data_IF_775374701631
#
_entry.id   IF_775374701631
#
_cell.length_a   1.000
_cell.length_b   1.000
_cell.length_c   1.000
_cell.angle_alpha   90.00
_cell.angle_beta   90.00
_cell.angle_gamma   90.00
#
_symmetry.space_group_name_H-M   'P 1'
#
loop_
_entity.id
_entity.type
_entity.pdbx_description
1 polymer ?
#
# COMPACT_ATOMS: atom_id res chain seq x y z
N UNK A 1 5.82 39.09 16.97
CA UNK A 1 5.55 38.42 16.12
C UNK A 1 5.93 36.87 15.16
N UNK A 2 7.61 37.13 15.26
CA UNK A 2 7.90 35.76 14.65
C UNK A 2 7.81 34.70 15.67
N UNK A 3 8.25 35.03 16.84
CA UNK A 3 7.44 33.46 17.96
C UNK A 3 6.01 32.91 17.49
N UNK A 4 4.80 33.64 16.98
CA UNK A 4 4.08 33.27 16.74
C UNK A 4 3.66 32.50 15.43
N UNK A 5 4.37 33.05 14.17
CA UNK A 5 4.72 32.25 13.21
C UNK A 5 5.22 31.38 13.41
N UNK A 6 6.64 30.94 13.54
CA UNK A 6 7.11 29.34 14.30
C UNK A 6 6.31 28.48 15.35
N UNK A 7 5.86 29.33 16.13
CA UNK A 7 4.44 28.18 16.90
C UNK A 7 3.88 27.61 15.81
N UNK A 8 3.09 28.35 15.43
CA UNK A 8 1.97 27.66 14.13
C UNK A 8 2.59 26.98 13.20
N UNK A 9 3.78 27.43 12.87
CA UNK A 9 4.70 26.76 11.47
C UNK A 9 4.94 25.07 12.19
N UNK A 10 5.25 24.86 13.52
CA UNK A 10 6.13 24.02 13.92
C UNK A 10 4.74 23.02 14.64
N UNK A 11 3.10 23.57 15.13
CA UNK A 11 2.41 23.08 14.86
C UNK A 11 1.57 22.10 13.64
N UNK A 12 1.34 23.23 12.78
CA UNK A 12 0.96 22.44 11.47
C UNK A 12 1.94 21.11 11.04
N UNK A 13 2.91 21.71 10.93
CA UNK A 13 4.30 20.56 11.06
C UNK A 13 4.07 18.87 11.46
N UNK A 14 3.75 19.21 13.11
CA UNK A 14 3.23 18.25 14.02
C UNK A 14 2.03 17.26 13.32
N UNK A 15 0.70 17.94 13.30
CA UNK A 15 0.12 17.39 12.25
C UNK A 15 -0.03 16.58 11.46
N UNK A 16 0.48 17.52 10.20
CA UNK A 16 1.06 16.94 8.87
C UNK A 16 1.89 15.23 9.32
N UNK A 17 2.98 15.27 10.35
CA UNK A 17 3.96 14.23 10.69
C UNK A 17 3.15 13.16 11.29
N UNK A 18 1.97 13.68 12.30
CA UNK A 18 0.99 12.77 12.75
C UNK A 18 -0.10 11.52 11.47
N UNK A 19 -0.50 12.71 10.94
CA UNK A 19 -0.96 11.88 9.62
C UNK A 19 -0.18 10.86 8.73
N UNK A 20 0.79 11.47 8.33
CA UNK A 20 2.09 10.90 7.50
C UNK A 20 1.92 8.88 8.22
N UNK A 21 1.98 9.17 9.61
CA UNK A 21 2.66 8.01 10.09
C UNK A 21 1.25 6.67 10.69
N UNK A 22 -0.01 7.39 10.84
CA UNK A 22 -1.12 6.81 10.66
C UNK A 22 -1.08 6.11 8.83
N UNK A 23 -1.09 6.59 8.05
CA UNK A 23 -1.29 6.49 7.12
C UNK A 23 -0.06 5.21 6.00
N UNK A 24 1.01 5.82 7.09
CA UNK A 24 2.32 4.42 6.84
C UNK A 24 1.81 3.11 7.14
N UNK A 25 1.79 2.90 8.94
CA UNK A 25 0.95 1.79 9.79
C UNK A 25 -0.09 1.55 8.75
N UNK A 26 -1.11 2.08 8.21
CA UNK A 26 -1.89 1.12 7.51
C UNK A 26 -1.86 0.45 6.45
N UNK A 27 -0.58 0.96 5.53
CA UNK A 27 -0.31 1.04 4.31
C UNK A 27 0.44 -0.34 4.39
N UNK A 28 1.53 -0.39 5.34
CA UNK A 28 2.46 -1.48 5.59
C UNK A 28 1.39 -2.69 5.92
N UNK A 29 0.75 -2.60 6.96
CA UNK A 29 -0.68 -3.25 7.22
C UNK A 29 -1.27 -4.22 6.43
N UNK A 30 -1.69 -3.27 5.20
CA UNK A 30 -2.28 -3.26 4.12
C UNK A 30 -0.75 -4.61 3.08
N UNK A 31 -0.04 -3.92 3.18
CA UNK A 31 0.83 -3.73 2.48
C UNK A 31 1.54 -6.05 2.29
N UNK A 32 1.36 -6.52 3.79
CA UNK A 32 1.43 -7.42 4.63
C UNK A 32 0.43 -8.66 3.97
N UNK A 33 -0.60 -7.98 4.26
CA UNK A 33 -2.15 -9.00 3.89
C UNK A 33 -1.99 -9.44 2.77
N UNK A 34 -1.46 -8.31 1.82
CA UNK A 34 -1.53 -8.67 0.28
C UNK A 34 -0.70 -9.44 -0.31
N UNK A 35 0.90 -9.62 0.72
CA UNK A 35 1.50 -10.44 0.25
C UNK A 35 1.50 -12.07 0.88
N UNK A 36 1.03 -11.68 1.99
CA UNK A 36 0.37 -13.38 2.57
C UNK A 36 -0.89 -13.75 1.84
N UNK A 37 -1.74 -13.46 1.26
CA UNK A 37 -3.18 -14.05 0.98
C UNK A 37 -3.12 -14.72 -0.32
N UNK A 38 -2.17 -13.88 -1.41
CA UNK A 38 -1.87 -15.81 -2.02
C UNK A 38 -1.40 -17.08 -1.56
N UNK A 39 -0.04 -17.24 -1.01
CA UNK A 39 0.08 -18.28 -0.34
C UNK A 39 -0.47 -18.82 0.41
N UNK A 40 -1.97 -18.43 1.56
CA UNK A 40 -2.82 -18.36 2.31
C UNK A 40 -3.87 -19.47 1.36
N UNK A 41 -4.02 -18.69 0.34
CA UNK A 41 -5.16 -19.23 -0.87
C UNK A 41 -4.49 -20.51 -1.43
N UNK A 42 -3.17 -20.86 -1.56
CA UNK A 42 -3.01 -21.93 -2.33
C UNK A 42 -3.20 -22.78 -0.79
N UNK A 43 -2.54 -23.00 0.12
CA UNK A 43 -3.39 -23.60 1.26
C UNK A 43 -4.65 -24.20 1.59
N UNK A 44 -5.21 -22.97 1.57
CA UNK A 44 -6.57 -23.53 1.61
C UNK A 44 -7.59 -24.31 0.56
N UNK A 45 -7.08 -24.02 -0.41
CA UNK A 45 -7.22 -25.15 -1.82
C UNK A 45 -7.15 -25.96 -1.27
N UNK A 46 -5.60 -26.72 -0.91
CA UNK A 46 -5.38 -28.12 -0.51
C UNK A 46 -6.04 -28.28 0.12
N UNK A 47 -6.57 -27.81 1.37
CA UNK A 47 -7.11 -28.09 2.42
C UNK A 47 -8.82 -28.41 2.45
N UNK A 48 -9.41 -27.16 1.28
CA UNK A 48 -10.61 -27.61 0.96
C UNK A 48 -10.81 -29.26 -0.37
N UNK A 49 -9.68 -29.31 -0.97
CA UNK A 49 -9.83 -30.76 -1.89
C UNK A 49 -9.70 -32.14 -1.40
N UNK A 50 -8.95 -31.65 0.34
CA UNK A 50 -8.97 -32.93 0.90
C UNK A 50 -10.55 -33.37 1.37
N UNK A 51 -11.73 -32.39 0.97
CA UNK A 51 -12.63 -32.84 1.49
C UNK A 51 -12.94 -31.93 2.63
N UNK A 52 -13.03 -31.50 2.94
CA UNK A 52 -13.14 -30.43 4.46
C UNK A 52 -14.22 -29.51 3.60
N UNK A 53 -14.87 -29.16 4.72
CA UNK A 53 -16.06 -28.19 4.84
C UNK A 53 -15.24 -26.85 4.74
N UNK A 54 -15.73 -25.82 3.87
CA UNK A 54 -14.97 -24.65 3.90
C UNK A 54 -14.45 -23.79 4.89
N UNK A 55 -15.92 -23.85 5.79
CA UNK A 55 -16.02 -23.04 7.15
C UNK A 55 -14.69 -23.68 7.60
N UNK A 56 -14.37 -25.24 7.83
CA UNK A 56 -13.89 -25.86 8.92
C UNK A 56 -12.34 -25.86 8.18
N UNK A 57 -12.12 -25.84 6.87
CA UNK A 57 -10.91 -25.62 6.09
C UNK A 57 -10.13 -23.93 6.73
N UNK A 58 -10.90 -23.27 6.69
CA UNK A 58 -10.94 -21.45 6.69
C UNK A 58 -10.20 -21.67 7.83
N UNK A 59 -10.94 -22.44 8.97
CA UNK A 59 -10.68 -21.96 10.44
C UNK A 59 -9.14 -22.86 10.46
N UNK A 60 -8.94 -24.31 9.93
CA UNK A 60 -7.74 -24.86 10.55
C UNK A 60 -6.50 -24.05 9.49
N UNK A 61 -6.74 -23.61 8.35
CA UNK A 61 -5.91 -23.29 7.62
C UNK A 61 -5.52 -21.66 8.91
N UNK A 62 -6.54 -20.64 9.41
CA UNK A 62 -6.46 -19.79 10.19
C UNK A 62 -5.61 -19.79 11.16
N UNK A 63 -5.65 -20.88 11.89
CA UNK A 63 -4.87 -21.35 12.98
C UNK A 63 -3.31 -21.73 13.11
N UNK A 64 -2.87 -21.79 11.71
CA UNK A 64 -1.26 -21.74 11.30
C UNK A 64 -1.21 -20.43 10.84
N UNK A 65 -1.40 -19.70 10.64
CA UNK A 65 -1.02 -18.70 9.45
C UNK A 65 -1.19 -17.32 11.59
N UNK A 66 0.05 -16.20 11.19
CA UNK A 66 0.14 -15.44 12.00
C UNK A 66 0.00 -14.00 11.15
N UNK A 67 -0.33 -13.10 11.72
CA UNK A 67 -0.37 -11.49 11.43
C UNK A 67 -1.60 -11.09 11.31
N UNK A 68 -1.65 -9.89 10.31
CA UNK A 68 -2.87 -9.03 10.39
C UNK A 68 -3.92 -9.92 9.45
N UNK A 69 -3.33 -10.55 8.26
CA UNK A 69 -4.49 -11.32 7.61
C UNK A 69 -4.90 -12.36 8.28
N UNK A 70 -4.22 -13.33 9.06
CA UNK A 70 -4.94 -14.31 10.14
C UNK A 70 -5.90 -13.25 11.33
N UNK A 71 -5.47 -12.60 12.05
CA UNK A 71 -6.13 -12.12 12.75
C UNK A 71 -7.62 -11.24 12.11
N UNK A 72 -7.81 -10.82 11.40
CA UNK A 72 -8.90 -10.55 10.43
C UNK A 72 -10.11 -11.45 9.90
N UNK A 73 -9.68 -12.89 9.32
CA UNK A 73 -10.08 -14.33 9.51
C UNK A 73 -10.64 -14.62 11.11
N UNK A 74 -9.67 -14.91 12.16
CA UNK A 74 -10.16 -14.85 13.26
C UNK A 74 -11.62 -14.06 13.48
N UNK A 75 -11.48 -12.65 13.22
CA UNK A 75 -12.45 -11.88 13.41
C UNK A 75 -13.78 -12.35 12.28
N UNK A 76 -13.61 -12.80 11.64
CA UNK A 76 -14.58 -12.83 10.28
C UNK A 76 -15.41 -14.39 11.40
N UNK A 77 -14.78 -15.25 11.49
CA UNK A 77 -14.88 -16.34 12.09
C UNK A 77 -15.67 -16.50 13.45
N UNK A 78 -15.17 -16.14 14.03
CA UNK A 78 -16.06 -15.34 15.65
C UNK A 78 -17.44 -14.79 15.30
N UNK A 79 -16.97 -13.76 13.97
CA UNK A 79 -18.55 -13.42 13.67
C UNK A 79 -19.84 -14.43 13.25
N UNK A 80 -19.10 -15.44 12.20
CA UNK A 80 -19.81 -16.45 11.51
C UNK A 80 -20.57 -17.29 13.18
N UNK A 81 -19.76 -17.50 14.08
CA UNK A 81 -19.95 -18.39 15.31
C UNK A 81 -21.03 -17.72 15.88
N UNK A 82 -21.01 -16.60 16.14
CA UNK A 82 -21.96 -15.57 16.82
C UNK A 82 -23.36 -15.73 16.43
N UNK A 83 -23.44 -16.38 15.01
CA UNK A 83 -24.73 -16.53 13.84
C UNK A 83 -24.58 -15.12 12.93
N UNK A 84 -23.77 -14.22 12.82
CA UNK A 84 -24.08 -13.69 11.41
C UNK A 84 -23.64 -14.31 10.24
N UNK A 85 -24.35 -14.08 9.13
CA UNK A 85 -24.60 -15.00 7.60
C UNK A 85 -23.19 -14.91 7.23
N UNK A 86 -22.22 -15.34 6.69
CA UNK A 86 -21.12 -16.02 5.65
C UNK A 86 -21.36 -14.96 4.62
N UNK A 87 -22.01 -14.16 4.20
CA UNK A 87 -22.02 -13.30 3.12
C UNK A 87 -22.16 -12.08 4.21
N UNK A 88 -22.54 -11.73 5.15
CA UNK A 88 -22.30 -10.51 5.62
C UNK A 88 -21.04 -10.49 6.46
N UNK A 89 -20.47 -11.88 7.13
CA UNK A 89 -18.72 -11.72 7.86
C UNK A 89 -17.94 -11.76 7.14
N UNK A 90 -18.21 -11.64 5.41
CA UNK A 90 -17.35 -11.62 4.46
C UNK A 90 -17.37 -10.19 3.90
N UNK A 91 -18.63 -9.92 3.59
CA UNK A 91 -18.87 -8.12 3.57
C UNK A 91 -18.11 -7.46 4.29
N UNK A 92 -18.23 -6.99 5.37
CA UNK A 92 -17.46 -6.80 6.71
C UNK A 92 -15.61 -6.81 6.89
N UNK A 93 -15.47 -8.15 6.42
CA UNK A 93 -14.26 -8.12 6.25
C UNK A 93 -13.89 -7.76 4.95
N UNK A 94 -14.24 -7.66 4.26
CA UNK A 94 -13.83 -6.44 2.57
C UNK A 94 -13.87 -4.86 3.19
N UNK A 95 -14.94 -4.53 4.08
CA UNK A 95 -15.31 -3.05 4.62
C UNK A 95 -13.80 -2.82 5.69
N UNK A 96 -13.61 -3.58 6.42
CA UNK A 96 -12.30 -3.33 7.31
C UNK A 96 -11.01 -3.52 6.32
N UNK A 97 -10.72 -4.25 5.28
CA UNK A 97 -10.02 -4.33 4.39
C UNK A 97 -9.92 -3.24 3.39
N UNK A 98 -9.04 -2.09 3.17
CA UNK A 98 -8.85 -1.39 2.44
C UNK A 98 -8.00 -2.23 1.38
N UNK A 99 -7.83 -3.64 1.24
CA UNK A 99 -6.71 -4.19 0.18
C UNK A 99 -7.72 -4.50 -0.91
N UNK A 100 -7.69 -4.48 -2.22
CA UNK A 100 -7.80 -5.10 -3.54
C UNK A 100 -7.87 -6.71 -3.71
N UNK A 101 -6.78 -7.14 -2.76
CA UNK A 101 -6.92 -8.42 -2.65
C UNK A 101 -7.76 -9.00 -2.55
N UNK A 102 -8.06 -8.75 -1.27
CA UNK A 102 -8.91 -8.74 -0.59
C UNK A 102 -10.78 -9.03 -0.78
N UNK A 103 -10.72 -7.70 -1.70
CA UNK A 103 -11.81 -7.41 -2.27
C UNK A 103 -12.64 -8.74 -3.52
N UNK A 104 -11.55 -8.95 -3.99
CA UNK A 104 -11.51 -9.88 -5.02
C UNK A 104 -11.56 -11.40 -4.46
N UNK A 105 -11.11 -11.36 -3.48
CA UNK A 105 -10.99 -13.06 -2.70
C UNK A 105 -12.87 -12.95 -2.47
N UNK A 106 -13.02 -12.05 -1.54
CA UNK A 106 -14.44 -11.82 -1.45
C UNK A 106 -15.33 -11.79 -1.97
N UNK A 107 -15.33 -11.43 -3.78
CA UNK A 107 -15.98 -11.83 -4.39
C UNK A 107 -16.29 -12.33 -4.89
N UNK A 108 -14.69 -13.55 -5.15
CA UNK A 108 -15.07 -14.72 -6.42
C UNK A 108 -15.53 -15.92 -5.26
N UNK A 109 -15.28 -15.77 -3.87
CA UNK A 109 -16.07 -16.54 -3.22
C UNK A 109 -17.44 -16.49 -3.41
N UNK A 110 -18.54 -15.20 -3.50
CA UNK A 110 -19.62 -14.96 -3.08
C UNK A 110 -20.16 -15.81 -4.54
N UNK A 111 -19.39 -15.39 -5.90
CA UNK A 111 -19.89 -15.77 -6.87
C UNK A 111 -19.58 -17.74 -7.28
N UNK A 112 -18.65 -18.06 -6.60
CA UNK A 112 -18.41 -19.55 -6.78
C UNK A 112 -19.59 -20.75 -5.93
N UNK A 113 -20.25 -19.87 -4.70
CA UNK A 113 -21.52 -20.24 -3.99
C UNK A 113 -22.48 -20.11 -4.72
N UNK A 114 -23.30 -18.69 -5.59
CA UNK A 114 -23.96 -18.94 -6.42
C UNK A 114 -24.24 -19.30 -7.51
N UNK A 115 -22.51 -20.27 -8.02
CA UNK A 115 -22.51 -20.91 -9.11
C UNK A 115 -22.24 -22.46 -8.85
N UNK A 116 -22.17 -22.49 -7.88
CA UNK A 116 -21.93 -24.18 -7.33
C UNK A 116 -20.72 -24.45 -8.05
N UNK A 117 -19.54 -23.70 -8.49
CA UNK A 117 -18.09 -24.07 -8.90
C UNK A 117 -17.61 -24.59 -7.38
N UNK A 118 -17.00 -25.73 -8.28
CA UNK A 118 -15.82 -26.22 -6.92
C UNK A 118 -15.10 -25.09 -6.34
N UNK A 119 -15.28 -25.12 -5.05
CA UNK A 119 -14.43 -23.44 -4.39
C UNK A 119 -12.84 -23.86 -4.40
N UNK A 120 -12.52 -25.14 -4.38
CA UNK A 120 -10.78 -25.17 -4.24
C UNK A 120 -10.34 -25.06 -6.23
N UNK A 121 -11.27 -24.91 -6.99
CA UNK A 121 -10.06 -24.58 -8.03
C UNK A 121 -11.02 -22.84 -8.03
N UNK A 122 -11.31 -22.06 -7.90
CA UNK A 122 -11.85 -20.43 -7.73
C UNK A 122 -10.59 -20.06 -6.67
N UNK A 123 -10.12 -20.84 -6.05
CA UNK A 123 -9.17 -20.13 -4.63
C UNK A 123 -8.06 -19.91 -5.64
N UNK A 124 -7.51 -21.50 -6.63
CA UNK A 124 -6.27 -21.89 -7.32
C UNK A 124 -6.19 -20.58 -7.64
N UNK A 125 -7.08 -20.16 -8.75
CA UNK A 125 -7.30 -19.41 -9.78
C UNK A 125 -7.05 -18.05 -9.17
N UNK A 126 -7.78 -17.38 -8.13
CA UNK A 126 -7.56 -15.82 -7.41
C UNK A 126 -6.02 -16.28 -7.18
N UNK A 127 -5.71 -17.02 -6.56
CA UNK A 127 -4.19 -17.28 -5.88
C UNK A 127 -2.96 -16.94 -7.16
N UNK A 128 -3.45 -17.30 -8.33
CA UNK A 128 -2.57 -17.30 -9.55
C UNK A 128 -2.49 -16.12 -10.17
N UNK A 129 -4.17 -15.40 -9.92
CA UNK A 129 -4.52 -13.83 -10.67
C UNK A 129 -3.51 -12.57 -9.85
N UNK A 130 -3.37 -13.02 -8.47
CA UNK A 130 -2.97 -12.38 -7.96
C UNK A 130 -1.73 -12.12 -7.63
N UNK A 131 -0.68 -13.21 -8.12
CA UNK A 131 0.82 -13.41 -8.06
C UNK A 131 0.86 -13.29 -9.45
N UNK A 132 0.18 -12.87 -10.32
CA UNK A 132 0.66 -11.86 -11.34
C UNK A 132 0.52 -10.74 -11.76
N UNK A 133 -0.71 -10.25 -11.16
CA UNK A 133 -0.93 -8.83 -10.49
C UNK A 133 -0.08 -8.14 -10.01
N UNK A 134 0.28 -9.04 -8.82
CA UNK A 134 1.55 -8.67 -8.13
C UNK A 134 3.03 -8.17 -8.70
N UNK A 135 3.76 -8.94 -9.55
CA UNK A 135 4.38 -9.05 -10.26
C UNK A 135 4.56 -8.02 -11.59
N UNK A 136 3.26 -7.66 -12.13
CA UNK A 136 3.26 -6.39 -12.77
C UNK A 136 2.92 -4.94 -12.16
N UNK A 137 2.67 -5.18 -11.27
CA UNK A 137 2.61 -3.88 -10.34
C UNK A 137 4.10 -3.23 -10.05
N UNK A 138 5.00 -4.88 -9.61
CA UNK A 138 6.36 -4.86 -9.01
C UNK A 138 7.02 -4.12 -10.27
N UNK A 139 6.85 -4.08 -11.42
CA UNK A 139 7.78 -4.14 -12.93
C UNK A 139 7.03 -2.64 -13.16
N UNK A 140 5.65 -1.89 -12.80
CA UNK A 140 5.47 -0.85 -13.33
C UNK A 140 6.06 0.38 -11.97
N UNK A 141 6.49 -0.08 -10.96
CA UNK A 141 6.45 0.66 -9.86
C UNK A 141 8.06 0.89 -10.16
N UNK A 142 8.86 -0.25 -10.57
CA UNK A 142 10.26 -0.50 -11.09
C UNK A 142 10.20 1.49 -11.79
N UNK A 143 9.13 1.02 -12.96
CA UNK A 143 9.65 1.90 -14.09
C UNK A 143 8.95 3.08 -13.97
N UNK A 144 7.84 3.54 -12.92
CA UNK A 144 7.65 4.78 -12.54
C UNK A 144 8.95 5.35 -11.12
N UNK A 145 9.60 4.60 -11.02
CA UNK A 145 11.18 5.31 -10.43
C UNK A 145 11.51 6.00 -10.59
N UNK A 146 12.24 5.68 -12.17
CA UNK A 146 12.99 6.58 -12.81
C UNK A 146 13.07 7.90 -12.71
N UNK A 147 11.85 8.30 -13.72
CA UNK A 147 11.35 9.51 -13.77
C UNK A 147 11.13 10.61 -12.23
N UNK A 148 10.76 10.04 -11.39
CA UNK A 148 10.78 10.70 -10.06
C UNK A 148 12.45 11.12 -9.41
N UNK A 149 13.26 10.26 -9.57
CA UNK A 149 14.81 10.79 -9.97
C UNK A 149 14.97 11.56 -10.35
N UNK A 150 15.13 11.84 -11.86
CA UNK A 150 15.33 12.57 -12.81
C UNK A 150 14.22 14.36 -12.07
N UNK A 151 12.61 14.12 -12.24
CA UNK A 151 12.28 15.43 -11.33
C UNK A 151 12.77 15.69 -10.22
N UNK A 152 13.64 15.01 -8.86
CA UNK A 152 14.07 15.71 -8.14
C UNK A 152 15.43 16.12 -8.63
N UNK A 153 16.71 15.45 -8.98
CA UNK A 153 17.70 16.26 -9.76
C UNK A 153 17.69 17.70 -10.36
N UNK A 154 16.02 18.10 -11.51
CA UNK A 154 15.88 18.92 -11.95
C UNK A 154 15.64 20.26 -11.59
N UNK A 155 14.78 19.69 -10.19
CA UNK A 155 14.09 20.69 -9.20
C UNK A 155 14.99 21.68 -8.43
N UNK A 156 16.08 20.90 -7.99
CA UNK A 156 17.41 21.49 -7.23
C UNK A 156 18.36 21.78 -8.14
N UNK A 157 18.73 21.05 -9.31
CA UNK A 157 19.76 21.51 -10.53
C UNK A 157 19.25 22.72 -10.75
N UNK A 158 18.20 23.40 -11.65
CA UNK A 158 17.76 24.18 -12.38
C UNK A 158 18.13 25.60 -11.29
N UNK A 159 17.55 25.67 -10.03
CA UNK A 159 17.88 27.17 -9.04
C UNK A 159 19.27 27.19 -8.95
N UNK A 160 20.32 25.70 -8.48
CA UNK A 160 21.28 26.06 -8.08
C UNK A 160 22.49 27.00 -9.48
N UNK A 161 21.77 26.53 -10.48
CA UNK A 161 23.02 26.93 -12.07
C UNK A 161 22.35 28.49 -11.99
N UNK A 162 20.91 28.88 -11.53
CA UNK A 162 20.66 30.26 -12.14
C UNK A 162 21.32 31.18 -10.85
N UNK A 163 21.34 30.61 -9.71
CA UNK A 163 22.15 31.61 -8.68
C UNK A 163 23.65 31.81 -9.23
N UNK A 164 24.18 30.40 -9.80
CA UNK A 164 25.77 30.13 -10.13
C UNK A 164 26.12 31.40 -11.20
N UNK A 165 25.32 31.67 -11.98
CA UNK A 165 24.89 32.28 -12.83
C UNK A 165 24.71 34.06 -12.90
N UNK A 166 23.71 34.23 -11.61
CA UNK A 166 23.25 35.29 -11.59
C UNK A 166 24.86 36.28 -10.62
N UNK A 167 25.24 35.50 -9.42
CA UNK A 167 26.48 35.79 -8.84
C UNK A 167 27.76 35.95 -9.74
N UNK A 168 28.19 35.05 -10.61
CA UNK A 168 28.90 35.08 -11.70
C UNK A 168 28.85 36.52 -12.30
N UNK A 169 27.47 36.47 -12.84
CA UNK A 169 27.72 37.81 -13.56
C UNK A 169 27.78 39.20 -12.62
N UNK A 170 27.21 39.33 -11.46
CA UNK A 170 27.77 40.16 -10.86
C UNK A 170 28.69 40.28 -9.85
N UNK A 171 29.87 39.51 -9.71
CA UNK A 171 31.23 39.55 -9.58
C UNK A 171 31.81 40.25 -10.98
N UNK A 172 31.52 39.53 -11.73
CA UNK A 172 31.75 39.96 -13.15
C UNK A 172 31.79 41.57 -13.52
N UNK A 173 30.86 42.19 -13.50
CA UNK A 173 30.48 43.53 -13.28
C UNK A 173 30.99 43.98 -12.59
N UNK A 174 31.28 43.76 -10.80
CA UNK A 174 31.83 44.57 -9.91
C UNK A 174 33.29 44.82 -10.11
N UNK A 175 34.14 43.94 -11.18
CA UNK A 175 35.43 44.31 -11.41
C UNK A 175 35.96 45.21 -12.56
N UNK A 176 34.99 45.82 -13.64
CA UNK A 176 34.91 46.49 -14.67
C UNK A 176 34.57 47.90 -13.86
N UNK A 177 33.63 47.72 -13.22
CA UNK A 177 33.52 49.61 -12.28
C UNK A 177 34.80 49.88 -11.63
N UNK A 178 35.68 48.70 -10.87
CA UNK A 178 36.93 48.89 -10.39
C UNK A 178 37.90 50.01 -11.26
N UNK A 179 37.64 49.23 -12.66
CA UNK A 179 38.97 49.97 -13.58
C UNK A 179 38.63 50.67 -14.27
N UNK A 180 37.56 51.26 -14.47
CA UNK A 180 37.20 52.82 -15.03
C UNK A 180 37.14 53.98 -14.15
N UNK A 181 37.28 53.42 -12.36
CA UNK A 181 37.54 54.39 -11.52
C UNK A 181 38.36 54.78 -10.97
N UNK A 182 39.73 54.04 -11.28
CA UNK A 182 41.04 54.07 -10.89
C UNK A 182 41.77 54.33 -12.15
N UNK A 183 41.71 55.04 -13.12
CA UNK A 183 42.07 55.36 -14.40
C UNK A 183 42.73 57.19 -14.00
#
# INVERSE_FOLDING_TARGET
>A
NDSTLFALLTFAFGLTAADALIWQAVRDRREVIDRTLPDFLDVLAVVVSSGLGFRQALDRVAERYEGPWADELRITLRQMDMGVSRRQAFDELRRRNSSEQVAQFVSALQQGEELGSPIADTLIQIATDMRRTDAQNSRRRAAKTIPKATMVTLVFLLPATMILIAAGMFLGSGSDLGSILGG
#
